data_IF_398907572047
#
_entry.id   IF_398907572047
#
_cell.length_a   1.000
_cell.length_b   1.000
_cell.length_c   1.000
_cell.angle_alpha   90.00
_cell.angle_beta   90.00
_cell.angle_gamma   90.00
#
_symmetry.space_group_name_H-M   'P 1'
#
loop_
_entity.id
_entity.type
_entity.pdbx_description
1 polymer ?
#
# COMPACT_ATOMS: atom_id res chain seq x y z
N UNK A 1 -11.54 14.53 -0.20
CA UNK A 1 -11.27 13.85 0.77
C UNK A 1 -11.19 12.31 0.70
N UNK A 2 -10.12 11.83 0.30
CA UNK A 2 -10.35 10.27 -0.20
C UNK A 2 -11.41 9.71 0.26
N UNK A 3 -11.92 8.68 -0.53
CA UNK A 3 -13.17 8.26 0.04
C UNK A 3 -12.47 6.55 0.67
N UNK A 4 -11.45 6.13 0.50
CA UNK A 4 -10.28 5.17 1.01
C UNK A 4 -9.64 5.34 2.43
N UNK A 5 -10.11 6.46 3.13
CA UNK A 5 -9.32 6.54 4.62
C UNK A 5 -10.39 6.34 5.16
N UNK A 6 -11.55 6.00 4.98
CA UNK A 6 -13.02 5.00 6.28
C UNK A 6 -13.45 3.87 5.87
N UNK A 7 -12.94 3.28 4.35
CA UNK A 7 -13.36 1.78 4.24
C UNK A 7 -12.12 0.94 4.60
N UNK A 8 -10.81 1.06 4.83
CA UNK A 8 -10.03 0.06 5.75
C UNK A 8 -10.11 0.59 6.87
N UNK A 9 -10.53 1.27 7.96
CA UNK A 9 -10.40 1.05 9.18
C UNK A 9 -11.27 -0.16 9.97
N UNK A 10 -12.23 -0.49 8.98
CA UNK A 10 -13.47 -1.31 9.55
C UNK A 10 -13.08 -3.01 9.31
N UNK A 11 -12.68 -3.09 8.43
CA UNK A 11 -12.42 -4.96 8.04
C UNK A 11 -10.96 -5.08 8.91
N UNK A 12 -10.31 -4.71 9.53
CA UNK A 12 -9.23 -5.04 10.52
C UNK A 12 -9.45 -5.68 11.79
N UNK A 13 -10.62 -5.40 12.34
CA UNK A 13 -10.56 -6.13 13.23
C UNK A 13 -11.57 -7.36 13.83
N UNK A 14 -11.05 -8.70 13.73
CA UNK A 14 -11.23 -9.91 13.75
C UNK A 14 -10.94 -9.77 15.60
N UNK A 15 -11.68 -9.46 16.64
CA UNK A 15 -11.02 -9.67 18.00
C UNK A 15 -11.69 -8.70 18.85
N UNK A 16 -12.55 -7.72 17.95
CA UNK A 16 -13.36 -7.20 19.22
C UNK A 16 -14.90 -7.61 19.20
N UNK A 17 -15.22 -8.21 19.37
CA UNK A 17 -16.95 -8.50 19.95
C UNK A 17 -17.21 -7.83 20.80
N UNK A 18 -18.06 -6.54 21.39
CA UNK A 18 -18.70 -5.99 21.62
C UNK A 18 -18.27 -4.68 22.16
N UNK A 19 -17.95 -3.31 20.97
CA UNK A 19 -18.36 -2.18 21.34
C UNK A 19 -19.50 -1.86 21.01
N UNK A 20 -20.66 -1.60 21.40
CA UNK A 20 -21.97 -0.82 20.64
C UNK A 20 -21.69 -0.05 19.58
N UNK A 21 -22.10 -0.34 18.23
CA UNK A 21 -22.35 1.02 17.27
C UNK A 21 -23.29 1.53 17.43
N UNK A 22 -23.12 2.02 18.94
CA UNK A 22 -24.44 2.96 19.60
C UNK A 22 -24.21 3.97 19.18
N UNK A 23 -24.15 4.91 17.94
CA UNK A 23 -24.14 6.28 17.71
C UNK A 23 -23.65 6.99 16.11
N UNK A 24 -23.23 6.04 15.79
CA UNK A 24 -23.76 6.49 14.22
C UNK A 24 -25.16 7.22 13.70
N UNK A 25 -25.04 8.59 12.91
CA UNK A 25 -26.22 8.97 12.60
C UNK A 25 -26.73 8.18 11.70
N UNK A 26 -28.18 8.06 11.63
CA UNK A 26 -28.41 7.54 9.61
C UNK A 26 -27.54 8.61 8.70
N UNK A 27 -27.51 9.38 8.78
CA UNK A 27 -27.05 10.41 7.75
C UNK A 27 -25.84 9.55 7.35
N UNK A 28 -24.40 9.25 8.80
CA UNK A 28 -23.14 8.73 8.42
C UNK A 28 -23.60 7.26 7.97
N UNK A 29 -24.47 6.36 8.42
CA UNK A 29 -24.46 4.99 7.99
C UNK A 29 -25.39 4.88 6.11
N UNK A 30 -26.17 6.15 6.16
CA UNK A 30 -26.23 5.87 4.34
C UNK A 30 -25.47 6.41 3.67
N UNK A 31 -24.18 7.33 4.29
CA UNK A 31 -22.71 8.02 3.31
C UNK A 31 -22.09 6.83 3.23
N UNK A 32 -21.79 6.11 4.43
CA UNK A 32 -21.16 4.72 4.24
C UNK A 32 -21.58 3.83 3.27
N UNK A 33 -23.18 3.61 3.42
CA UNK A 33 -23.69 2.48 2.50
C UNK A 33 -23.15 3.05 1.30
N UNK A 34 -23.68 4.47 0.80
CA UNK A 34 -23.66 5.00 -0.59
C UNK A 34 -21.62 4.71 -0.83
N UNK A 35 -20.86 4.79 0.29
CA UNK A 35 -19.18 5.34 -0.74
C UNK A 35 -19.13 2.92 -0.50
N UNK A 36 -19.35 2.47 0.18
CA UNK A 36 -19.67 0.80 -0.36
C UNK A 36 -19.88 0.70 -1.43
N UNK A 37 -20.90 0.83 -1.93
CA UNK A 37 -22.07 0.72 -3.19
C UNK A 37 -20.85 1.04 -4.17
N UNK A 38 -20.83 2.38 -4.52
CA UNK A 38 -20.06 3.11 -5.41
C UNK A 38 -18.07 2.53 -5.34
N UNK A 39 -17.88 2.15 -4.37
CA UNK A 39 -16.51 1.13 -4.01
C UNK A 39 -17.18 0.00 -5.25
N UNK A 40 -17.88 -0.57 -4.78
CA UNK A 40 -18.06 -2.32 -5.30
C UNK A 40 -18.37 -2.30 -6.70
N UNK A 41 -19.03 -1.31 -7.03
CA UNK A 41 -19.39 -1.09 -8.35
C UNK A 41 -18.83 -0.04 -8.84
N UNK A 42 -17.62 -0.11 -9.01
CA UNK A 42 -16.49 1.41 -10.12
C UNK A 42 -15.82 0.31 -10.78
N UNK A 43 -15.95 1.24 -11.98
CA UNK A 43 -15.07 0.03 -13.00
C UNK A 43 -13.95 -0.25 -12.99
N UNK A 44 -13.38 -1.33 -13.08
CA UNK A 44 -11.84 -2.09 -13.50
C UNK A 44 -11.75 -2.18 -14.85
N UNK A 45 -10.81 -1.27 -14.88
CA UNK A 45 -9.89 -1.83 -16.47
C UNK A 45 -8.76 -2.58 -16.25
N UNK A 46 -9.18 -3.54 -17.00
CA UNK A 46 -8.09 -4.59 -17.51
C UNK A 46 -6.92 -4.29 -17.82
N UNK A 47 -7.32 -3.49 -18.78
CA UNK A 47 -5.82 -2.84 -19.58
C UNK A 47 -6.06 -0.91 -19.58
N UNK A 48 -5.06 -0.46 -19.10
CA UNK A 48 -4.81 0.72 -18.40
C UNK A 48 -4.49 1.52 -19.92
N UNK A 49 -4.99 2.80 -20.08
CA UNK A 49 -4.54 3.58 -21.19
C UNK A 49 -4.41 5.13 -21.05
N UNK A 50 -3.04 5.57 -21.52
CA UNK A 50 -3.22 7.26 -21.62
C UNK A 50 -5.06 7.87 -21.56
N UNK A 51 -5.60 7.82 -22.20
CA UNK A 51 -6.76 8.21 -22.49
C UNK A 51 -7.52 8.00 -20.80
N UNK A 52 -7.35 6.46 -20.25
CA UNK A 52 -7.96 6.73 -18.46
C UNK A 52 -7.67 7.48 -17.85
N UNK A 53 -5.82 6.97 -18.05
CA UNK A 53 -4.79 7.91 -16.41
C UNK A 53 -5.40 9.29 -16.93
N UNK A 54 -5.24 10.30 -18.06
CA UNK A 54 -5.47 11.10 -18.43
C UNK A 54 -7.19 12.13 -18.47
N UNK A 55 -7.82 11.02 -18.28
CA UNK A 55 -9.54 11.93 -17.77
C UNK A 55 -9.67 11.16 -16.23
N UNK A 56 -9.12 10.58 -15.65
CA UNK A 56 -9.21 10.25 -14.19
C UNK A 56 -8.86 11.38 -13.14
N UNK A 57 -9.69 11.72 -12.65
CA UNK A 57 -9.45 12.50 -11.53
C UNK A 57 -8.03 12.04 -10.22
N UNK A 58 -6.92 12.70 -9.85
CA UNK A 58 -6.60 12.73 -9.05
C UNK A 58 -6.67 11.76 -7.77
N UNK A 59 -7.81 12.03 -7.61
CA UNK A 59 -8.53 11.47 -6.48
C UNK A 59 -8.85 10.17 -6.40
N UNK A 60 -8.91 9.99 -7.66
CA UNK A 60 -9.43 7.74 -7.78
C UNK A 60 -8.58 7.55 -8.97
N UNK A 61 -7.46 8.12 -9.31
CA UNK A 61 -6.55 7.15 -9.84
C UNK A 61 -5.67 6.12 -9.61
N UNK A 62 -5.17 6.64 -8.66
CA UNK A 62 -4.68 5.40 -7.43
C UNK A 62 -5.16 4.26 -7.25
N UNK A 63 -6.56 4.30 -6.90
CA UNK A 63 -7.45 3.31 -7.17
C UNK A 63 -7.77 2.84 -8.29
N UNK A 64 -7.59 3.57 -9.46
CA UNK A 64 -7.80 2.84 -11.06
C UNK A 64 -6.36 2.25 -11.33
N UNK A 65 -5.16 2.72 -11.16
CA UNK A 65 -4.14 2.00 -11.30
C UNK A 65 -3.78 0.54 -10.67
N UNK A 66 -4.73 0.86 -9.22
CA UNK A 66 -4.10 -0.45 -8.23
C UNK A 66 -5.13 -1.85 -8.56
N UNK A 67 -6.58 -1.49 -9.20
CA UNK A 67 -7.30 -2.33 -9.77
C UNK A 67 -6.98 -2.79 -10.85
N UNK A 68 -5.97 -2.06 -11.76
CA UNK A 68 -5.55 -2.59 -13.33
C UNK A 68 -4.25 -3.57 -12.94
N UNK A 69 -3.36 -3.52 -11.63
CA UNK A 69 -2.23 -4.26 -11.38
C UNK A 69 -2.95 -5.47 -10.40
N UNK A 70 -4.27 -5.22 -10.38
CA UNK A 70 -4.64 -6.31 -9.16
C UNK A 70 -5.18 -7.40 -10.21
N UNK A 71 -5.72 -7.03 -11.36
CA UNK A 71 -6.08 -8.08 -12.22
C UNK A 71 -5.06 -8.80 -12.55
N UNK A 72 -3.80 -8.31 -12.80
CA UNK A 72 -2.31 -8.52 -13.47
C UNK A 72 -1.92 -9.41 -12.58
N UNK A 73 -2.38 -9.84 -11.22
CA UNK A 73 -1.75 -10.54 -10.36
C UNK A 73 -2.54 -12.25 -10.54
N UNK A 74 -1.68 -13.18 -10.88
CA UNK A 74 -1.93 -14.36 -10.38
C UNK A 74 -2.95 -15.15 -9.92
N UNK A 75 -3.84 -15.73 -9.99
CA UNK A 75 -4.67 -16.66 -8.41
C UNK A 75 -3.93 -17.85 -7.90
N UNK A 76 -2.56 -17.94 -8.56
CA UNK A 76 -1.32 -18.46 -7.90
C UNK A 76 -0.49 -17.50 -6.90
N UNK A 77 -0.65 -17.60 -5.89
CA UNK A 77 0.05 -17.19 -4.86
C UNK A 77 1.31 -16.90 -4.82
N UNK A 78 2.15 -18.01 -5.08
CA UNK A 78 3.48 -18.36 -5.54
C UNK A 78 4.61 -17.79 -6.50
N UNK A 79 3.72 -17.17 -7.21
CA UNK A 79 3.92 -16.17 -8.48
C UNK A 79 3.58 -14.73 -8.21
N UNK A 80 3.06 -14.49 -7.16
CA UNK A 80 2.56 -12.85 -6.59
C UNK A 80 3.67 -12.18 -7.18
N UNK A 81 5.32 -12.20 -6.15
CA UNK A 81 6.59 -11.80 -5.98
C UNK A 81 7.34 -11.73 -7.36
N UNK A 82 7.47 -12.87 -8.28
CA UNK A 82 8.02 -13.04 -9.33
C UNK A 82 6.94 -11.83 -10.62
N UNK A 83 5.63 -11.71 -10.47
CA UNK A 83 4.73 -11.52 -10.68
C UNK A 83 5.01 -9.53 -11.12
N UNK A 84 5.39 -9.36 -9.61
CA UNK A 84 5.81 -7.78 -9.30
C UNK A 84 6.42 -7.21 -9.68
N UNK A 85 7.91 -8.09 -9.68
CA UNK A 85 9.23 -8.04 -9.58
C UNK A 85 9.26 -7.68 -11.14
N UNK A 86 8.71 -8.36 -12.11
CA UNK A 86 8.74 -8.02 -12.99
C UNK A 86 8.05 -6.75 -13.72
N UNK A 87 7.67 -6.23 -12.78
CA UNK A 87 6.85 -5.26 -13.05
C UNK A 87 8.01 -3.55 -13.88
N UNK A 88 7.51 -3.00 -14.17
CA UNK A 88 8.80 -1.54 -13.83
C UNK A 88 8.78 -1.09 -12.53
N UNK A 89 9.47 0.07 -12.35
CA UNK A 89 9.69 0.70 -10.47
C UNK A 89 8.12 1.32 -10.10
N UNK A 90 7.59 1.71 -10.95
CA UNK A 90 6.58 2.85 -10.28
C UNK A 90 5.75 2.07 -10.06
N UNK A 91 4.85 0.78 -10.96
CA UNK A 91 3.77 -0.24 -10.84
C UNK A 91 4.69 -0.91 -9.55
N UNK A 92 5.66 -2.00 -9.61
CA UNK A 92 5.89 -2.27 -8.08
C UNK A 92 5.49 -1.20 -6.59
N UNK A 93 6.01 -0.15 -7.38
CA UNK A 93 6.57 0.63 -6.09
C UNK A 93 4.09 1.23 -5.49
N UNK A 94 3.36 1.25 -6.38
CA UNK A 94 2.16 1.63 -6.41
C UNK A 94 1.67 -0.11 -5.63
N UNK A 95 1.98 -0.70 -5.88
CA UNK A 95 1.20 -2.19 -5.42
C UNK A 95 2.20 -2.50 -4.10
N UNK A 96 2.94 -2.46 -3.58
CA UNK A 96 3.92 -2.36 -2.63
C UNK A 96 3.65 -1.67 -1.27
N UNK A 97 3.70 -0.74 -1.95
CA UNK A 97 3.01 0.56 -0.58
C UNK A 97 1.39 0.30 -0.53
N UNK A 98 0.86 -0.02 -1.56
CA UNK A 98 -0.59 -0.20 -1.32
C UNK A 98 -1.00 -1.38 0.06
N UNK A 99 -0.18 -2.75 -0.59
CA UNK A 99 0.06 -4.12 0.49
C UNK A 99 0.56 -3.21 1.98
N UNK A 100 1.54 -2.89 1.92
CA UNK A 100 2.22 -2.27 3.33
C UNK A 100 1.11 -1.57 4.11
N UNK A 101 0.53 -0.59 3.33
CA UNK A 101 -0.50 0.11 3.76
C UNK A 101 -1.62 -0.62 4.52
N UNK A 102 -2.17 -1.62 3.90
CA UNK A 102 -3.41 -2.30 4.23
C UNK A 102 -3.04 -2.74 4.92
N UNK A 103 -2.33 -4.06 5.41
CA UNK A 103 -1.32 -4.81 6.42
C UNK A 103 -1.40 -4.13 7.66
N UNK A 104 -0.87 -3.04 7.59
CA UNK A 104 -0.13 -1.91 8.59
C UNK A 104 -1.55 -1.60 9.43
N UNK A 105 -2.47 -0.79 8.75
CA UNK A 105 -3.55 -0.25 8.62
C UNK A 105 -4.68 -1.17 9.62
N UNK A 106 -4.68 -2.37 9.30
CA UNK A 106 -5.24 -3.75 9.38
C UNK A 106 -4.61 -4.33 10.99
N UNK A 107 -3.49 -4.80 10.82
CA UNK A 107 -2.80 -5.66 11.89
C UNK A 107 -1.53 -4.70 12.63
N UNK A 108 -1.28 -3.66 12.05
CA UNK A 108 0.30 -3.38 12.16
C UNK A 108 1.41 -4.13 11.51
N UNK A 109 3.06 -4.04 11.29
CA UNK A 109 3.79 -4.16 10.66
C UNK A 109 3.67 -5.63 11.22
N UNK A 110 3.33 -6.40 12.28
CA UNK A 110 3.37 -7.60 12.64
C UNK A 110 2.82 -8.31 11.42
N UNK A 111 1.24 -8.00 11.00
CA UNK A 111 0.71 -8.64 10.19
C UNK A 111 1.22 -8.87 8.62
N UNK A 112 1.90 -7.54 8.44
CA UNK A 112 2.90 -7.38 7.14
C UNK A 112 3.64 -8.22 7.02
N UNK A 113 4.57 -8.46 8.06
CA UNK A 113 5.61 -9.79 8.06
C UNK A 113 5.47 -10.78 8.28
N UNK A 114 3.80 -11.52 8.49
CA UNK A 114 3.62 -12.66 9.14
C UNK A 114 2.57 -13.00 7.78
N UNK A 115 1.99 -12.27 7.24
CA UNK A 115 1.35 -12.63 5.84
C UNK A 115 2.35 -12.76 4.49
N UNK A 116 1.95 -13.34 3.35
CA UNK A 116 2.83 -13.23 2.17
C UNK A 116 3.06 -11.81 1.80
N UNK A 117 2.64 -10.69 2.04
CA UNK A 117 2.98 -9.36 1.73
C UNK A 117 4.02 -9.17 2.45
N UNK A 118 4.69 -10.23 3.55
CA UNK A 118 5.83 -10.13 4.12
C UNK A 118 6.98 -10.42 3.10
N UNK A 119 6.70 -10.66 1.66
CA UNK A 119 7.33 -11.23 0.87
C UNK A 119 8.34 -9.81 0.15
N UNK A 120 7.88 -8.46 0.78
CA UNK A 120 8.23 -7.32 -0.28
C UNK A 120 9.29 -6.56 0.60
N UNK A 121 9.52 -7.46 1.65
CA UNK A 121 10.28 -6.47 2.57
C UNK A 121 10.89 -5.39 2.80
N UNK A 122 12.37 -6.28 1.57
CA UNK A 122 13.64 -6.06 1.30
C UNK A 122 13.32 -4.57 0.02
N UNK A 123 11.86 -4.55 -0.45
CA UNK A 123 12.11 -3.00 -1.85
C UNK A 123 11.51 -2.27 -1.12
N UNK A 124 10.23 -2.26 0.00
CA UNK A 124 9.56 -1.38 0.51
C UNK A 124 9.82 -0.03 0.78
N UNK A 125 11.15 0.34 1.00
CA UNK A 125 12.05 1.44 1.68
C UNK A 125 12.51 2.05 0.56
N UNK A 126 12.69 1.28 -0.82
CA UNK A 126 13.12 2.31 -1.76
C UNK A 126 11.87 2.74 -2.57
N UNK A 127 10.72 1.78 -2.39
CA UNK A 127 9.77 1.89 -3.26
C UNK A 127 8.77 3.28 -2.62
N UNK A 128 9.13 3.24 -1.18
CA UNK A 128 8.56 4.72 -0.53
C UNK A 128 9.70 6.05 -0.79
N UNK A 129 10.92 5.85 -1.37
CA UNK A 129 11.57 6.91 -1.59
C UNK A 129 11.26 7.29 -2.66
N UNK A 130 10.72 6.42 -3.85
CA UNK A 130 10.53 6.36 -5.53
C UNK A 130 9.73 7.71 -5.62
N UNK A 131 8.53 7.35 -4.53
CA UNK A 131 7.50 8.32 -4.06
C UNK A 131 7.36 9.47 -3.73
N UNK A 132 8.62 9.73 -2.95
CA UNK A 132 8.78 11.26 -2.10
C UNK A 132 8.48 11.11 -0.73
N UNK A 133 7.89 8.98 -0.29
CA UNK A 133 7.63 8.84 0.98
C UNK A 133 8.86 9.16 2.02
N UNK A 134 9.94 9.65 2.63
CA UNK A 134 11.14 9.48 2.73
C UNK A 134 11.17 9.66 4.10
N UNK A 135 10.24 10.13 4.85
CA UNK A 135 10.11 9.79 6.54
C UNK A 135 9.29 8.45 6.51
N UNK A 136 8.37 7.64 5.67
CA UNK A 136 7.69 5.98 5.81
C UNK A 136 8.97 4.98 5.33
N UNK A 137 9.61 5.80 4.32
CA UNK A 137 11.08 5.00 4.04
C UNK A 137 11.58 4.41 5.15
N UNK A 138 11.83 5.60 5.88
CA UNK A 138 12.90 5.38 6.95
C UNK A 138 12.42 4.45 8.54
N UNK A 139 11.45 4.98 8.31
CA UNK A 139 10.47 3.97 9.42
C UNK A 139 10.40 2.66 9.55
N UNK A 140 9.56 2.43 7.83
CA UNK A 140 9.81 0.96 7.51
C UNK A 140 10.93 0.46 7.07
N UNK A 141 12.38 1.59 7.01
CA UNK A 141 13.58 0.18 6.78
C UNK A 141 13.88 0.07 8.42
N UNK A 142 13.39 0.95 9.74
CA UNK A 142 13.64 0.12 10.64
C UNK A 142 12.98 -1.20 11.35
N UNK A 143 11.95 -0.97 10.80
CA UNK A 143 10.73 -2.31 10.80
C UNK A 143 11.09 -3.46 10.44
N UNK A 144 11.87 -2.95 9.25
CA UNK A 144 12.78 -4.31 8.71
C UNK A 144 14.14 -4.12 9.02
N UNK A 145 14.44 -3.80 9.53
CA UNK A 145 15.83 -4.16 10.24
C UNK A 145 15.77 -4.74 11.91
N UNK A 146 15.10 -4.38 12.23
CA UNK A 146 14.08 -4.85 13.46
C UNK A 146 13.24 -6.34 13.45
N UNK A 147 13.02 -6.73 12.29
CA UNK A 147 12.44 -8.02 11.75
C UNK A 147 13.35 -8.96 11.72
N UNK A 148 14.17 -8.55 10.29
CA UNK A 148 15.32 -9.24 10.18
C UNK A 148 16.34 -9.83 11.50
N UNK A 149 16.67 -8.81 12.41
CA UNK A 149 17.11 -9.14 13.79
C UNK A 149 16.98 -10.65 14.49
N UNK A 150 15.50 -9.72 14.67
CA UNK A 150 14.85 -10.94 15.24
C UNK A 150 14.07 -12.47 14.46
N UNK A 151 14.30 -12.34 13.59
CA UNK A 151 13.78 -13.35 12.70
C UNK A 151 15.09 -14.13 12.73
N UNK A 152 16.09 -13.80 12.56
CA UNK A 152 17.19 -15.02 12.89
C UNK A 152 17.66 -15.10 14.17
N UNK A 153 17.41 -14.38 15.13
CA UNK A 153 17.30 -14.75 16.74
C UNK A 153 16.32 -16.49 16.62
N UNK A 154 15.24 -16.67 16.05
CA UNK A 154 14.36 -17.16 16.20
C UNK A 154 14.90 -18.31 15.26
N UNK A 155 15.65 -18.39 14.26
CA UNK A 155 15.72 -19.22 13.06
C UNK A 155 17.03 -20.34 13.72
N UNK A 156 17.48 -19.61 14.66
CA UNK A 156 18.99 -20.11 15.55
C UNK A 156 18.61 -20.62 16.95
N UNK A 157 17.94 -20.08 17.39
CA UNK A 157 17.12 -20.44 18.60
C UNK A 157 16.35 -21.16 18.90
N UNK A 158 15.07 -21.30 17.76
CA UNK A 158 13.58 -22.15 18.05
C UNK A 158 13.02 -21.58 19.40
N UNK A 159 12.85 -20.56 19.58
CA UNK A 159 12.37 -20.75 21.35
C UNK A 159 11.54 -19.24 21.45
N UNK A 160 10.23 -19.92 22.10
CA UNK A 160 9.04 -19.35 22.00
C UNK A 160 9.51 -17.74 22.80
N UNK A 161 10.52 -17.63 23.57
CA UNK A 161 10.54 -16.06 23.69
C UNK A 161 11.07 -15.08 23.09
N UNK A 162 11.78 -15.64 21.89
CA UNK A 162 11.92 -14.77 20.38
C UNK A 162 10.55 -14.23 20.43
N UNK A 163 9.81 -14.82 19.51
CA UNK A 163 7.89 -14.41 19.68
C UNK A 163 7.77 -13.84 19.97
N UNK A 164 7.95 -13.50 21.53
CA UNK A 164 7.25 -12.92 22.32
C UNK A 164 7.38 -11.64 22.42
N UNK A 165 9.00 -11.43 22.06
CA UNK A 165 9.78 -10.50 22.04
C UNK A 165 9.32 -9.70 20.66
N UNK A 166 9.02 -10.05 19.64
CA UNK A 166 8.82 -10.11 18.31
C UNK A 166 7.02 -8.41 18.48
N UNK A 167 6.48 -9.68 19.13
CA UNK A 167 5.14 -8.93 19.12
C UNK A 167 5.08 -7.94 20.08
N UNK A 168 6.20 -7.64 20.82
CA UNK A 168 6.32 -6.94 22.15
C UNK A 168 6.72 -5.36 21.11
N UNK A 169 7.95 -5.65 20.07
CA UNK A 169 8.50 -4.84 19.70
C UNK A 169 7.61 -3.92 18.58
N UNK A 170 6.80 -4.91 17.58
CA UNK A 170 5.69 -4.41 16.98
C UNK A 170 4.46 -3.76 17.83
N UNK A 171 4.30 -4.43 19.11
CA UNK A 171 3.04 -3.66 20.04
C UNK A 171 3.16 -2.30 20.30
N UNK A 172 4.75 -1.76 20.13
CA UNK A 172 5.12 -0.17 19.96
C UNK A 172 4.86 0.31 18.63
N UNK A 173 5.29 -0.13 17.61
CA UNK A 173 4.80 -0.06 15.93
C UNK A 173 3.01 -0.11 15.82
N UNK A 174 2.32 -0.94 16.47
CA UNK A 174 1.05 -0.89 16.45
C UNK A 174 0.05 0.92 17.36
N UNK A 175 0.65 1.67 18.25
CA UNK A 175 0.86 2.67 18.32
C UNK A 175 0.68 4.00 17.22
N UNK A 176 1.25 3.68 15.93
CA UNK A 176 0.60 4.04 14.73
C UNK A 176 0.32 4.08 13.80
N UNK A 177 -1.33 3.79 14.61
CA UNK A 177 -2.67 3.93 14.21
C UNK A 177 -2.92 4.46 12.70
N UNK A 178 -2.52 5.99 12.88
CA UNK A 178 -2.22 7.02 12.19
C UNK A 178 -1.85 7.00 11.03
N UNK A 179 -0.78 6.47 10.32
CA UNK A 179 0.59 6.16 10.27
C UNK A 179 0.38 6.55 8.61
N UNK A 180 -0.55 6.77 7.94
CA UNK A 180 -0.69 6.65 6.41
C UNK A 180 -1.50 7.52 5.69
N UNK A 181 -2.22 8.35 6.86
CA UNK A 181 -3.85 9.59 5.86
C UNK A 181 -2.42 10.53 5.14
N UNK A 182 -1.58 10.74 5.23
CA UNK A 182 -0.51 11.84 4.79
C UNK A 182 -0.47 11.30 3.15
N UNK A 183 -0.26 9.57 2.89
CA UNK A 183 0.40 8.61 2.18
C UNK A 183 -0.19 8.79 0.43
N UNK A 184 -1.67 9.21 0.64
CA UNK A 184 -2.70 9.20 -0.19
C UNK A 184 -1.86 10.51 -0.89
N UNK A 185 -1.99 10.94 -0.57
CA UNK A 185 -1.63 12.88 -1.17
C UNK A 185 -0.11 12.04 -1.66
N UNK A 186 0.92 12.08 -0.55
CA UNK A 186 2.43 11.88 -1.04
C UNK A 186 2.43 11.08 -2.75
N UNK A 187 1.15 9.92 -2.49
CA UNK A 187 1.21 8.98 -3.83
C UNK A 187 0.63 9.76 -4.70
N UNK A 188 -0.89 10.58 -4.61
CA UNK A 188 -1.35 11.32 -5.59
C UNK A 188 -0.21 12.39 -6.35
N UNK A 189 0.28 12.91 -5.50
CA UNK A 189 1.27 13.85 -6.03
C UNK A 189 2.36 13.11 -6.98
N UNK A 190 2.66 11.87 -6.73
CA UNK A 190 3.85 11.05 -7.46
C UNK A 190 3.15 10.73 -8.50
N UNK A 191 1.40 10.14 -8.57
CA UNK A 191 0.76 10.13 -9.77
C UNK A 191 0.98 11.32 -11.12
N UNK A 192 0.37 12.04 -9.75
CA UNK A 192 0.21 13.50 -11.27
C UNK A 192 1.63 13.84 -11.65
N UNK A 193 2.75 13.57 -11.11
CA UNK A 193 4.18 13.92 -11.20
C UNK A 193 4.58 12.88 -12.85
N UNK A 194 4.01 12.04 -12.06
CA UNK A 194 4.54 11.05 -13.33
C UNK A 194 3.35 11.07 -14.65
N UNK A 195 1.95 11.52 -14.43
CA UNK A 195 1.23 12.10 -15.82
C UNK A 195 1.90 12.94 -15.99
N UNK A 196 2.51 14.09 -15.17
CA UNK A 196 2.53 15.20 -16.30
C UNK A 196 3.90 15.14 -16.72
N UNK A 197 5.13 14.56 -16.64
CA UNK A 197 6.15 14.25 -17.05
C UNK A 197 5.94 13.72 -18.76
N UNK A 198 5.02 13.15 -19.09
CA UNK A 198 4.57 12.64 -20.28
C UNK A 198 4.29 14.00 -21.47
N UNK A 199 4.15 15.64 -20.58
CA UNK A 199 4.13 16.63 -21.76
C UNK A 199 5.01 17.43 -21.62
N UNK A 200 6.33 17.23 -21.12
CA UNK A 200 7.50 18.03 -21.25
C UNK A 200 8.12 18.45 -19.91
N UNK A 201 8.96 18.10 -19.65
CA UNK A 201 10.08 19.32 -18.78
C UNK A 201 11.44 18.09 -18.26
N UNK A 202 12.61 18.04 -19.05
CA UNK A 202 13.65 17.09 -18.67
C UNK A 202 14.63 17.74 -17.32
N UNK A 203 13.54 18.05 -16.64
CA UNK A 203 14.73 18.51 -14.98
C UNK A 203 14.92 17.74 -14.55
N UNK A 204 14.43 16.82 -13.76
CA UNK A 204 14.55 15.76 -12.94
C UNK A 204 15.42 14.53 -12.99
N UNK A 205 16.30 14.74 -13.69
CA UNK A 205 16.94 12.99 -14.33
C UNK A 205 17.89 12.78 -13.26
N UNK A 206 17.84 11.90 -12.50
CA UNK A 206 18.49 11.01 -11.47
C UNK A 206 18.39 9.73 -10.89
N UNK A 207 16.92 9.80 -11.32
CA UNK A 207 16.52 8.47 -10.77
C UNK A 207 15.45 7.97 -11.22
N UNK A 208 15.07 8.40 -12.88
CA UNK A 208 14.16 7.88 -13.98
C UNK A 208 15.17 8.05 -15.03
N UNK A 209 15.42 6.25 -15.22
CA UNK A 209 15.54 6.02 -16.46
C UNK A 209 14.49 5.70 -17.41
N UNK A 210 14.11 6.73 -18.60
CA UNK A 210 12.85 6.30 -19.11
C UNK A 210 12.77 5.71 -20.25
N UNK A 211 12.41 4.45 -19.98
CA UNK A 211 11.75 3.35 -21.15
C UNK A 211 10.68 4.14 -21.58
N UNK A 212 10.79 4.48 -23.03
CA UNK A 212 9.27 5.22 -23.77
C UNK A 212 8.24 5.07 -23.24
N UNK A 213 7.30 5.88 -22.91
CA UNK A 213 5.99 5.84 -22.93
C UNK A 213 5.93 6.03 -21.20
N UNK A 214 4.46 6.21 -20.85
CA UNK A 214 4.30 6.38 -19.47
C UNK A 214 4.51 5.22 -18.81
N UNK A 215 5.45 5.44 -17.59
CA UNK A 215 5.31 4.32 -16.29
C UNK A 215 4.25 3.58 -16.16
N UNK A 216 2.88 3.96 -16.06
CA UNK A 216 2.26 3.40 -15.73
C UNK A 216 1.88 2.00 -16.56
N UNK A 217 2.05 2.17 -17.65
CA UNK A 217 1.90 1.38 -18.79
C UNK A 217 2.54 0.38 -19.49
N UNK A 218 3.75 0.14 -18.59
CA UNK A 218 5.00 -0.82 -19.37
C UNK A 218 5.09 -1.73 -18.27
#
# INVERSE_FOLDING_TARGET
MGLITVILNLFGCTGQTNKNVSGLTKEIEEQLTQSVEAFKNRPIHKELTEQIIDTTSDENLLQVVFDNLSEKIPTDYEKEYETIMGWNKSRQAIYMIWVLEAEVNNGGYNQFYFNSSGQFTTHLSEALRLVGANKFAELTKRANDTFEKENLKITQNKTVNAVLNINAHFSLCKHNKYFFDKDIADLNSYLSKVNNIASGDDKHSDMFHPHKGNPLLN
#
